data_IF_286414044876
#
_entry.id   IF_286414044876
#
_cell.length_a   1.000
_cell.length_b   1.000
_cell.length_c   1.000
_cell.angle_alpha   90.00
_cell.angle_beta   90.00
_cell.angle_gamma   90.00
#
_symmetry.space_group_name_H-M   'P 1'
#
loop_
_entity.id
_entity.type
_entity.pdbx_description
1 polymer ?
#
# COMPACT_ATOMS: atom_id res chain seq x y z
N UNK A 1 48.82 -53.83 1.67
CA UNK A 1 47.48 -52.96 2.66
C UNK A 1 47.06 -51.29 2.18
N UNK A 2 46.14 -51.28 1.92
CA UNK A 2 45.86 -50.56 1.33
C UNK A 2 44.96 -49.92 1.98
N UNK A 3 44.92 -48.45 2.57
CA UNK A 3 44.52 -47.46 3.28
C UNK A 3 43.55 -46.75 2.63
N UNK A 4 42.59 -47.00 2.45
CA UNK A 4 41.34 -46.06 1.38
C UNK A 4 41.15 -45.01 2.30
N UNK A 5 41.76 -43.88 2.19
CA UNK A 5 41.04 -42.30 2.92
C UNK A 5 39.87 -41.85 2.16
N UNK A 6 38.52 -42.45 2.46
CA UNK A 6 37.64 -41.72 2.06
C UNK A 6 37.41 -40.41 2.11
N UNK A 7 37.59 -39.72 1.23
CA UNK A 7 37.61 -37.71 1.75
C UNK A 7 36.14 -37.91 1.44
N UNK A 8 35.46 -37.79 2.61
CA UNK A 8 34.48 -36.88 2.57
C UNK A 8 34.09 -35.11 2.68
N UNK A 9 34.15 -34.84 1.06
CA UNK A 9 33.66 -33.34 0.76
C UNK A 9 32.35 -33.52 1.41
N UNK A 10 32.37 -32.57 2.53
CA UNK A 10 31.20 -32.34 2.96
C UNK A 10 31.02 -30.80 2.03
N UNK A 11 30.30 -30.78 1.24
CA UNK A 11 29.81 -29.81 0.52
C UNK A 11 28.51 -28.90 1.30
N UNK A 12 28.88 -28.09 2.08
CA UNK A 12 27.94 -27.43 3.09
C UNK A 12 27.22 -26.50 2.15
N UNK A 13 25.64 -27.23 1.44
CA UNK A 13 25.02 -25.81 0.70
C UNK A 13 24.54 -25.21 1.32
N UNK A 14 25.11 -24.36 1.67
CA UNK A 14 24.69 -22.70 2.33
C UNK A 14 23.26 -22.89 1.52
N UNK A 15 22.63 -23.50 1.60
CA UNK A 15 20.79 -22.77 1.20
C UNK A 15 20.85 -21.45 2.18
N UNK A 16 21.08 -20.00 0.95
CA UNK A 16 20.91 -18.67 1.31
C UNK A 16 19.47 -18.84 1.55
N UNK A 17 18.75 -18.74 3.05
CA UNK A 17 17.19 -18.62 2.68
C UNK A 17 17.04 -16.80 2.47
N UNK A 18 16.89 -16.27 1.31
CA UNK A 18 16.77 -15.27 1.04
C UNK A 18 15.21 -14.99 1.65
N UNK A 19 14.98 -14.34 3.08
CA UNK A 19 13.32 -14.12 3.65
C UNK A 19 13.24 -13.12 2.81
N UNK A 20 12.65 -13.28 1.85
CA UNK A 20 11.89 -11.93 1.45
C UNK A 20 10.38 -11.98 2.31
N UNK A 21 11.17 -10.21 2.98
CA UNK A 21 10.22 -10.10 3.79
C UNK A 21 9.39 -9.49 3.26
N UNK A 22 7.65 -10.13 3.74
CA UNK A 22 6.54 -9.89 3.17
C UNK A 22 6.22 -8.77 3.90
N UNK A 23 6.43 -7.83 2.97
CA UNK A 23 5.73 -6.43 3.69
C UNK A 23 4.15 -6.51 4.06
N UNK A 24 3.64 -5.81 4.95
CA UNK A 24 2.62 -5.93 5.42
C UNK A 24 1.72 -4.55 5.41
N UNK A 25 0.72 -3.91 5.68
CA UNK A 25 -0.13 -3.02 5.12
C UNK A 25 0.57 -2.20 6.68
N UNK A 26 0.97 -2.82 8.15
CA UNK A 26 1.24 -1.78 8.97
C UNK A 26 2.78 -1.66 8.83
N UNK A 27 3.61 -1.68 7.59
CA UNK A 27 4.47 -1.19 7.13
C UNK A 27 4.65 0.27 6.32
N UNK A 28 3.07 0.58 6.15
CA UNK A 28 2.74 2.14 5.54
C UNK A 28 2.32 2.86 6.61
N UNK A 29 2.51 3.86 6.36
CA UNK A 29 1.59 4.75 6.89
C UNK A 29 0.84 5.36 6.38
N UNK A 30 -1.00 5.45 7.18
CA UNK A 30 -2.14 5.82 6.12
C UNK A 30 -2.31 7.36 6.48
N UNK A 31 -2.07 8.53 5.77
CA UNK A 31 -1.92 9.70 5.23
C UNK A 31 -3.34 10.59 5.38
N UNK A 32 -3.91 11.13 5.63
CA UNK A 32 -5.37 11.50 5.42
C UNK A 32 -5.57 12.97 5.75
N UNK A 33 -6.37 13.67 4.75
CA UNK A 33 -6.85 15.44 5.67
C UNK A 33 -8.17 15.35 5.40
N UNK A 34 -8.59 15.84 6.54
CA UNK A 34 -9.84 16.60 7.25
C UNK A 34 -10.68 14.92 6.70
N UNK A 35 -10.20 13.50 7.26
CA UNK A 35 -10.94 12.84 7.05
C UNK A 35 -12.57 12.19 8.17
N UNK A 36 -12.23 13.00 9.26
CA UNK A 36 -12.53 12.81 10.85
C UNK A 36 -12.40 11.77 10.94
N UNK A 37 -11.28 10.89 10.78
CA UNK A 37 -11.44 9.77 11.41
C UNK A 37 -10.08 9.55 11.50
N UNK A 38 -9.42 9.54 13.07
CA UNK A 38 -8.10 9.26 13.33
C UNK A 38 -7.58 8.10 13.63
N UNK A 39 -8.38 6.76 13.44
CA UNK A 39 -7.44 5.05 13.73
C UNK A 39 -8.92 4.18 12.63
N UNK A 40 -7.92 3.60 12.09
CA UNK A 40 -8.87 3.08 10.75
C UNK A 40 -7.94 1.15 10.95
N UNK A 41 -8.80 0.14 10.77
CA UNK A 41 -8.50 -0.96 11.22
C UNK A 41 -7.87 -1.15 9.86
N UNK A 42 -7.01 -2.03 9.19
CA UNK A 42 -6.71 -2.94 7.71
C UNK A 42 -7.94 -2.98 6.79
N UNK A 43 -8.90 -3.47 7.49
CA UNK A 43 -10.29 -4.38 6.67
C UNK A 43 -10.89 -3.10 6.59
N UNK A 44 -11.13 -2.16 7.32
CA UNK A 44 -11.60 -0.84 6.96
C UNK A 44 -10.71 0.03 5.45
N UNK A 45 -9.38 0.16 6.18
CA UNK A 45 -8.66 0.80 5.29
C UNK A 45 -8.88 0.12 3.59
N UNK A 46 -8.57 -0.95 3.78
CA UNK A 46 -9.30 -2.00 2.07
C UNK A 46 -10.39 -1.64 2.29
N UNK A 47 -11.35 -1.30 2.69
CA UNK A 47 -12.61 -1.02 1.81
C UNK A 47 -12.73 0.08 1.34
N UNK A 48 -12.13 1.13 2.41
CA UNK A 48 -11.90 2.51 1.52
C UNK A 48 -11.48 3.00 0.20
N UNK A 49 -10.18 2.05 0.20
CA UNK A 49 -9.29 1.80 -1.13
C UNK A 49 -10.06 0.63 -2.33
N UNK A 50 -10.81 0.37 -1.46
CA UNK A 50 -11.92 -0.54 -2.88
C UNK A 50 -12.89 0.00 -3.30
N UNK A 51 -13.36 1.58 -2.63
CA UNK A 51 -14.33 2.55 -3.12
C UNK A 51 -15.89 1.63 -2.75
N UNK A 52 -15.32 1.30 -1.95
CA UNK A 52 -16.98 0.82 -0.74
C UNK A 52 -17.85 2.25 -0.17
N UNK A 53 -16.90 3.03 0.17
CA UNK A 53 -17.29 3.97 1.10
C UNK A 53 -16.81 5.31 -0.05
N UNK A 54 -17.69 6.31 -0.59
CA UNK A 54 -17.41 7.42 -1.30
C UNK A 54 -17.58 8.80 -0.30
N UNK A 55 -18.25 8.33 0.98
CA UNK A 55 -18.34 9.80 1.33
C UNK A 55 -17.16 9.42 3.48
N UNK A 56 -16.81 10.12 3.41
CA UNK A 56 -16.40 10.66 4.84
C UNK A 56 -17.85 10.50 5.78
N UNK A 57 -17.62 10.18 7.33
CA UNK A 57 -18.40 10.56 8.33
C UNK A 57 -18.92 11.89 8.61
N UNK A 58 -17.86 12.67 8.05
CA UNK A 58 -18.07 14.24 8.13
C UNK A 58 -18.56 14.57 6.60
N UNK A 59 -19.22 13.46 5.89
CA UNK A 59 -19.98 14.28 4.00
C UNK A 59 -18.95 14.86 3.30
N UNK A 60 -18.03 14.99 3.95
CA UNK A 60 -16.77 14.89 2.44
C UNK A 60 -16.46 13.53 1.47
N UNK A 61 -16.39 14.17 0.73
CA UNK A 61 -16.00 13.14 -0.45
C UNK A 61 -14.91 12.63 0.02
N UNK A 62 -14.46 10.94 -0.21
CA UNK A 62 -13.42 10.39 0.00
C UNK A 62 -12.78 10.52 -1.66
N UNK A 63 -11.64 11.32 -1.30
CA UNK A 63 -10.51 11.00 -2.75
C UNK A 63 -9.14 10.09 -2.38
N UNK A 64 -9.30 9.09 -3.27
CA UNK A 64 -8.61 7.99 -2.78
C UNK A 64 -6.83 8.24 -3.87
N UNK A 65 -5.92 8.58 -3.32
CA UNK A 65 -4.99 8.32 -3.89
C UNK A 65 -4.18 6.97 -3.63
N UNK A 66 -3.03 6.58 -4.86
CA UNK A 66 -2.88 5.23 -5.43
C UNK A 66 -1.25 5.47 -5.82
N UNK A 67 -0.56 4.95 -5.49
CA UNK A 67 0.81 4.41 -6.24
C UNK A 67 0.39 4.37 -7.67
N UNK A 68 1.25 5.28 -8.57
CA UNK A 68 1.74 4.91 -9.88
C UNK A 68 2.71 3.15 -10.35
N UNK A 69 2.81 2.97 -11.28
CA UNK A 69 3.06 2.23 -11.96
C UNK A 69 4.55 2.58 -11.59
N UNK A 70 4.90 3.77 -11.79
CA UNK A 70 6.51 4.19 -11.50
C UNK A 70 7.06 4.02 -10.10
N UNK A 71 6.03 3.68 -9.18
CA UNK A 71 6.45 4.07 -7.34
C UNK A 71 6.77 2.92 -7.13
N UNK A 72 7.91 2.21 -6.80
CA UNK A 72 8.41 1.32 -5.89
C UNK A 72 7.44 0.66 -4.79
N UNK A 73 6.46 1.35 -4.54
CA UNK A 73 5.62 0.74 -3.64
C UNK A 73 4.41 0.02 -4.22
N UNK A 74 4.32 -0.07 -5.61
CA UNK A 74 3.16 0.31 -6.55
C UNK A 74 2.70 -1.69 -6.29
N UNK A 75 3.71 -2.39 -6.55
CA UNK A 75 3.40 -3.91 -6.94
C UNK A 75 2.91 -4.35 -5.82
N UNK A 76 3.70 -3.74 -4.15
CA UNK A 76 3.41 -3.97 -3.16
C UNK A 76 1.99 -3.85 -2.26
N UNK A 77 1.27 -2.43 -2.66
CA UNK A 77 -0.05 -1.72 -2.06
C UNK A 77 -1.02 -2.85 -3.36
N UNK A 78 -0.66 -3.13 -4.19
CA UNK A 78 -1.82 -3.72 -5.46
C UNK A 78 -2.26 -5.15 -4.92
N UNK A 79 -0.91 -5.88 -4.02
CA UNK A 79 -1.23 -7.26 -3.48
C UNK A 79 -1.87 -7.23 -2.30
N UNK A 80 -1.41 -6.30 -1.18
CA UNK A 80 -1.48 -6.39 0.15
C UNK A 80 -3.38 -5.75 0.19
N UNK A 81 -3.62 -4.85 -1.00
CA UNK A 81 -4.88 -4.07 -1.00
C UNK A 81 -6.25 -4.54 -1.65
N UNK A 82 -5.44 -5.38 -2.79
CA UNK A 82 -6.39 -5.76 -3.87
C UNK A 82 -6.25 -7.29 -4.17
N UNK A 83 -5.08 -7.67 -3.81
CA UNK A 83 -4.90 -9.13 -4.45
C UNK A 83 -4.75 -9.23 -5.52
N UNK A 84 -4.19 -8.50 -6.32
CA UNK A 84 -3.95 -8.43 -7.87
C UNK A 84 -2.90 -7.66 -8.09
N UNK A 85 -2.21 -7.38 -9.46
CA UNK A 85 -1.33 -6.69 -10.43
C UNK A 85 -1.52 -5.22 -9.94
N UNK A 86 -0.63 -4.20 -10.18
CA UNK A 86 -0.96 -2.55 -10.69
C UNK A 86 -1.87 -2.37 -11.74
N UNK A 87 -2.01 -3.40 -13.18
CA UNK A 87 -2.58 -3.21 -13.64
C UNK A 87 -3.97 -3.73 -13.47
N UNK A 88 -4.03 -4.75 -12.77
CA UNK A 88 -5.20 -5.41 -12.36
C UNK A 88 -6.14 -4.27 -11.80
N UNK A 89 -5.25 -3.41 -10.82
CA UNK A 89 -6.05 -2.08 -9.96
C UNK A 89 -6.52 -1.04 -10.74
N UNK A 90 -5.54 -0.79 -11.60
CA UNK A 90 -6.15 0.13 -12.94
C UNK A 90 -7.37 -0.26 -13.59
N UNK A 91 -7.91 -1.56 -13.91
CA UNK A 91 -8.83 -2.07 -14.40
C UNK A 91 -9.90 -2.05 -13.10
N UNK A 92 -9.71 -2.36 -12.13
CA UNK A 92 -10.83 -2.28 -11.32
C UNK A 92 -10.94 -1.15 -11.05
N UNK A 93 -10.72 0.29 -10.42
CA UNK A 93 -10.79 1.57 -10.66
C UNK A 93 -11.74 2.07 -11.67
N UNK A 94 -11.19 1.28 -13.03
CA UNK A 94 -11.91 1.76 -14.76
C UNK A 94 -12.83 1.12 -14.32
N UNK A 95 -13.28 0.15 -14.13
CA UNK A 95 -14.64 -0.59 -13.74
C UNK A 95 -15.85 -0.25 -13.08
N UNK A 96 -15.08 0.13 -11.70
CA UNK A 96 -15.72 0.96 -10.79
C UNK A 96 -16.25 2.56 -11.73
N UNK A 97 -15.26 3.48 -12.22
CA UNK A 97 -16.06 4.51 -12.36
C UNK A 97 -16.61 4.57 -13.80
N UNK A 98 -16.55 3.43 -14.61
CA UNK A 98 -18.02 3.49 -15.88
C UNK A 98 -18.91 3.07 -15.21
N UNK A 99 -19.48 2.59 -13.95
CA UNK A 99 -20.58 1.76 -13.45
C UNK A 99 -20.74 2.90 -12.59
N UNK A 100 -20.69 4.39 -12.71
CA UNK A 100 -20.65 5.66 -11.53
C UNK A 100 -20.83 5.44 -9.94
N UNK A 101 -20.06 4.07 -9.84
CA UNK A 101 -19.90 3.70 -8.14
C UNK A 101 -18.96 4.56 -7.28
N UNK A 102 -17.92 5.14 -8.46
CA UNK A 102 -16.90 5.55 -7.20
C UNK A 102 -16.43 6.82 -8.25
N UNK A 103 -15.54 7.54 -7.95
CA UNK A 103 -14.81 8.76 -8.36
C UNK A 103 -13.12 8.36 -8.59
N UNK A 104 -12.81 8.50 -9.36
CA UNK A 104 -11.40 8.54 -9.94
C UNK A 104 -10.23 8.19 -8.89
N UNK A 105 -9.59 7.59 -9.01
CA UNK A 105 -8.27 7.83 -7.64
C UNK A 105 -7.27 8.70 -8.22
N UNK A 106 -6.31 9.42 -7.48
CA UNK A 106 -5.58 9.59 -8.20
C UNK A 106 -4.15 8.60 -8.37
N UNK A 107 -3.28 8.81 -8.95
CA UNK A 107 -2.01 8.13 -9.20
C UNK A 107 -0.43 8.90 -9.25
N UNK A 108 -0.03 8.28 -8.18
CA UNK A 108 1.38 9.43 -8.14
C UNK A 108 2.89 8.51 -7.53
N UNK A 109 3.58 8.93 -8.44
CA UNK A 109 4.86 8.46 -8.02
C UNK A 109 5.95 8.21 -7.13
N UNK A 110 5.93 9.11 -6.26
CA UNK A 110 6.13 8.86 -4.72
C UNK A 110 5.59 9.42 -3.94
N UNK A 111 5.79 9.01 -2.86
CA UNK A 111 5.29 9.34 -1.23
C UNK A 111 5.37 10.89 -0.91
N UNK A 112 6.51 11.73 -1.55
CA UNK A 112 6.58 12.89 -0.83
C UNK A 112 5.25 13.72 -1.82
N UNK A 113 4.91 13.32 -3.15
CA UNK A 113 3.95 13.65 -3.69
C UNK A 113 2.18 13.48 -3.36
N UNK A 114 2.06 12.00 -3.07
CA UNK A 114 1.31 11.81 -1.73
C UNK A 114 0.88 12.83 -0.69
N UNK A 115 2.01 12.72 -0.37
CA UNK A 115 2.07 13.95 0.79
C UNK A 115 1.73 15.01 0.62
N UNK A 116 1.94 15.37 -0.49
CA UNK A 116 1.73 16.99 -0.84
C UNK A 116 0.40 17.18 -1.52
N UNK A 117 -0.06 15.90 -1.90
CA UNK A 117 -1.49 16.05 -2.95
C UNK A 117 -2.60 15.79 -1.61
N UNK A 118 -1.85 15.17 -0.17
CA UNK A 118 -2.87 14.98 0.73
C UNK A 118 -3.20 16.03 1.48
N UNK A 119 -1.92 16.75 1.59
CA UNK A 119 -1.97 17.94 2.03
C UNK A 119 -3.16 19.19 2.04
N UNK A 120 -3.16 19.21 1.07
CA UNK A 120 -3.69 20.61 -0.38
C UNK A 120 -5.38 19.71 -0.22
N UNK A 121 -5.58 18.46 -0.34
CA UNK A 121 -7.02 18.22 -0.65
C UNK A 121 -7.71 17.33 0.54
N UNK A 122 -8.80 18.28 0.89
CA UNK A 122 -10.06 17.99 1.66
C UNK A 122 -10.21 16.64 1.56
N UNK A 123 -10.76 15.49 2.74
CA UNK A 123 -10.77 14.02 1.91
C UNK A 123 -9.79 13.16 1.43
N UNK A 124 -8.94 13.48 0.97
CA UNK A 124 -7.52 12.61 0.60
C UNK A 124 -7.19 11.31 1.49
N UNK A 125 -7.37 10.68 1.43
CA UNK A 125 -6.20 9.24 1.94
C UNK A 125 -5.65 8.42 1.00
N UNK A 126 -4.50 8.57 1.45
CA UNK A 126 -3.09 7.45 0.84
C UNK A 126 -2.02 6.65 1.61
N UNK A 127 -1.38 5.80 0.96
CA UNK A 127 -0.69 5.41 1.95
C UNK A 127 0.99 5.60 1.61
N UNK A 128 1.62 5.89 2.50
CA UNK A 128 3.48 6.12 2.11
C UNK A 128 4.01 5.23 3.19
N UNK A 129 5.62 5.07 2.80
CA UNK A 129 6.35 4.19 3.55
C UNK A 129 6.36 4.77 5.13
N UNK A 130 6.56 3.60 6.24
CA UNK A 130 6.23 4.00 7.14
C UNK A 130 7.80 4.87 7.62
N UNK A 131 8.95 4.93 7.08
CA UNK A 131 9.81 5.80 7.74
C UNK A 131 10.13 7.34 6.48
N UNK A 132 9.21 7.14 5.50
CA UNK A 132 8.63 8.72 5.08
C UNK A 132 8.18 9.49 5.60
N UNK A 133 9.07 10.32 5.77
CA UNK A 133 8.36 11.69 5.96
C UNK A 133 7.30 12.41 5.69
N UNK A 134 6.01 12.97 7.11
CA UNK A 134 5.00 13.38 6.90
C UNK A 134 4.48 14.35 8.12
N UNK A 135 3.52 15.17 7.72
CA UNK A 135 3.36 15.83 9.07
C UNK A 135 2.37 14.93 9.87
N UNK A 136 2.80 15.23 11.13
CA UNK A 136 1.89 14.33 12.19
C UNK A 136 0.80 14.40 11.99
N UNK A 137 -0.40 15.81 11.89
CA UNK A 137 -1.57 15.89 11.25
C UNK A 137 -2.15 15.23 10.68
N UNK A 138 -1.50 14.75 9.90
CA UNK A 138 -2.36 14.26 8.16
C UNK A 138 -2.50 12.63 8.78
N UNK A 139 -1.54 12.03 9.98
CA UNK A 139 -1.16 10.59 10.18
C UNK A 139 -2.85 9.84 10.80
N UNK A 140 -3.29 8.64 10.06
CA UNK A 140 -4.42 8.13 10.38
C UNK A 140 -3.82 7.13 11.70
N UNK A 141 -4.42 6.82 12.51
CA UNK A 141 -3.64 4.96 13.17
C UNK A 141 -3.98 4.06 12.76
N UNK A 142 -3.23 3.06 12.60
CA UNK A 142 -3.89 1.25 12.93
C UNK A 142 -4.14 1.22 14.11
N UNK A 143 -5.18 1.15 13.86
CA UNK A 143 -6.41 0.37 15.00
C UNK A 143 -6.32 -1.04 15.04
#
# INVERSE_FOLDING_TARGET
MVSRRLFFCFVILQCSFFTAQNKVLTDFKIVGNQTACTQLTSSQLKEYFKGKYTLWNSGKSVKIVLHSSQSQHSATLSRLIYNTTQQGVQKYWLSLVFQGRANPPVFLDSDSEIVNYVSKTPGAIGLIDKNSACPTSLIIQFK
#
